data_IF_660480371608
#
_entry.id   IF_660480371608
#
_cell.length_a   1.000
_cell.length_b   1.000
_cell.length_c   1.000
_cell.angle_alpha   90.00
_cell.angle_beta   90.00
_cell.angle_gamma   90.00
#
_symmetry.space_group_name_H-M   'P 1'
#
loop_
_entity.id
_entity.type
_entity.pdbx_description
1 polymer ?
#
# COMPACT_ATOMS: atom_id res chain seq x y z
N UNK A 1 27.03 13.22 -3.99
CA UNK A 1 26.34 12.45 -4.68
C UNK A 1 25.94 12.94 -5.99
N UNK A 2 25.59 11.74 -7.04
CA UNK A 2 25.46 12.19 -8.40
C UNK A 2 23.96 12.10 -8.76
N UNK A 3 23.68 12.29 -9.99
CA UNK A 3 22.58 12.34 -10.79
C UNK A 3 21.67 11.01 -10.62
N UNK A 4 22.91 9.78 -10.55
CA UNK A 4 22.14 8.35 -10.49
C UNK A 4 21.48 8.16 -8.75
N UNK A 5 22.08 8.78 -7.77
CA UNK A 5 21.02 9.10 -6.62
C UNK A 5 19.68 9.93 -6.89
N UNK A 6 19.37 11.06 -7.26
CA UNK A 6 18.24 11.58 -7.62
C UNK A 6 17.49 10.72 -8.45
N UNK A 7 17.68 9.88 -9.62
CA UNK A 7 17.13 9.42 -10.58
C UNK A 7 16.44 8.34 -9.83
N UNK A 8 17.08 7.69 -8.79
CA UNK A 8 17.09 6.02 -8.26
C UNK A 8 15.41 6.74 -6.75
N UNK A 9 16.13 7.95 -6.49
CA UNK A 9 15.06 8.96 -5.64
C UNK A 9 13.40 8.82 -6.31
N UNK A 10 13.52 9.45 -7.23
CA UNK A 10 12.48 9.36 -8.31
C UNK A 10 11.46 8.85 -8.72
N UNK A 11 12.35 7.27 -8.97
CA UNK A 11 11.55 5.81 -9.40
C UNK A 11 11.06 5.34 -8.44
N UNK A 12 11.89 5.15 -6.85
CA UNK A 12 11.86 4.07 -6.09
C UNK A 12 11.29 4.63 -4.86
N UNK A 13 11.42 5.87 -4.44
CA UNK A 13 11.18 6.67 -3.64
C UNK A 13 12.40 6.78 -2.51
N UNK A 14 11.96 7.04 -1.18
CA UNK A 14 12.84 7.15 -0.22
C UNK A 14 12.59 5.66 0.78
N UNK A 15 13.28 4.79 1.37
CA UNK A 15 13.23 3.79 2.47
C UNK A 15 12.33 4.89 3.93
N UNK A 16 11.07 3.98 3.85
CA UNK A 16 10.56 4.39 5.46
C UNK A 16 10.75 3.79 6.27
N UNK A 17 10.84 4.23 7.66
CA UNK A 17 10.87 3.49 8.81
C UNK A 17 9.45 3.56 9.73
N UNK A 18 8.66 2.79 9.65
CA UNK A 18 7.22 3.29 10.35
C UNK A 18 7.77 3.47 11.82
N UNK A 19 6.57 4.13 12.63
CA UNK A 19 6.33 4.48 13.96
C UNK A 19 6.79 2.95 14.73
N UNK A 20 7.31 3.13 15.59
CA UNK A 20 7.76 2.21 16.93
C UNK A 20 6.10 1.58 17.04
N UNK A 21 5.53 2.55 17.77
CA UNK A 21 4.14 1.93 17.99
C UNK A 21 3.84 1.27 17.37
N UNK A 22 3.28 1.57 16.30
CA UNK A 22 2.34 1.00 15.29
C UNK A 22 3.17 -0.70 14.81
N UNK A 23 4.49 -0.64 14.75
CA UNK A 23 4.71 -2.37 14.47
C UNK A 23 4.69 -3.08 15.55
N UNK A 24 4.85 -1.97 17.23
CA UNK A 24 4.52 -2.86 18.36
C UNK A 24 3.05 -3.87 18.33
N UNK A 25 2.26 -2.65 17.98
CA UNK A 25 0.74 -3.24 18.06
C UNK A 25 0.15 -4.22 16.80
N UNK A 26 0.76 -3.73 15.25
CA UNK A 26 0.50 -5.09 13.87
C UNK A 26 2.25 -4.91 13.82
N UNK A 27 2.39 -6.50 14.86
CA UNK A 27 3.84 -6.73 14.29
C UNK A 27 3.89 -7.23 12.78
N UNK A 28 2.44 -7.77 11.72
CA UNK A 28 2.77 -7.97 10.85
C UNK A 28 3.08 -7.20 10.04
N UNK A 29 2.92 -5.68 10.26
CA UNK A 29 3.37 -4.87 9.52
C UNK A 29 5.07 -5.03 8.66
N UNK A 30 5.69 -5.61 9.70
CA UNK A 30 7.01 -5.62 9.09
C UNK A 30 7.20 -7.50 8.11
N UNK A 31 6.02 -7.35 7.60
CA UNK A 31 6.25 -8.40 6.54
C UNK A 31 6.82 -7.64 5.01
N UNK A 32 6.12 -6.44 5.06
CA UNK A 32 6.36 -5.72 3.97
C UNK A 32 7.66 -4.37 4.15
N UNK A 33 8.25 -3.83 3.16
CA UNK A 33 8.60 -3.07 2.93
C UNK A 33 8.33 -1.30 2.63
N UNK A 34 8.42 -0.17 2.97
CA UNK A 34 7.56 0.83 2.66
C UNK A 34 8.57 1.82 2.68
N UNK A 35 8.25 2.87 1.31
CA UNK A 35 8.67 3.54 0.58
C UNK A 35 8.11 5.23 0.94
N UNK A 36 8.52 6.16 0.89
CA UNK A 36 7.62 7.61 0.58
C UNK A 36 7.81 7.97 -0.84
N UNK A 37 7.08 8.46 -1.63
CA UNK A 37 7.10 8.83 -3.00
C UNK A 37 6.91 7.79 -4.06
N UNK A 38 7.90 7.95 -5.61
CA UNK A 38 8.71 7.00 -6.34
C UNK A 38 7.14 7.79 -7.46
N UNK A 39 8.16 6.75 -8.57
CA UNK A 39 6.68 6.85 -9.78
C UNK A 39 5.48 5.84 -9.65
N UNK A 40 5.69 4.66 -9.50
CA UNK A 40 4.04 4.17 -8.91
C UNK A 40 2.87 4.96 -8.20
N UNK A 41 3.02 5.99 -7.21
CA UNK A 41 2.67 6.76 -6.37
C UNK A 41 2.06 7.78 -7.63
N UNK A 42 2.95 7.77 -7.94
CA UNK A 42 2.34 9.20 -9.09
C UNK A 42 1.77 9.06 -10.51
N UNK A 43 1.98 7.49 -10.87
CA UNK A 43 1.46 7.01 -12.22
C UNK A 43 0.17 6.45 -11.45
N UNK A 44 0.21 6.21 -10.37
CA UNK A 44 -1.12 5.27 -9.45
C UNK A 44 -2.21 6.97 -9.51
N UNK A 45 -2.21 7.55 -8.85
CA UNK A 45 -3.04 9.16 -8.80
C UNK A 45 -3.20 9.29 -10.30
N UNK A 46 -2.60 9.65 -10.77
CA UNK A 46 -2.72 9.62 -12.66
C UNK A 46 -4.11 8.90 -13.62
N UNK A 47 -3.50 7.76 -13.02
CA UNK A 47 -4.57 6.38 -13.60
C UNK A 47 -5.82 6.57 -12.99
N UNK A 48 -6.17 6.83 -11.85
CA UNK A 48 -7.27 6.75 -10.84
C UNK A 48 -7.57 8.50 -11.11
N UNK A 49 -7.27 9.29 -11.72
CA UNK A 49 -8.14 10.65 -12.34
C UNK A 49 -7.91 11.46 -11.14
N UNK A 50 -7.38 11.19 -10.06
CA UNK A 50 -6.94 11.92 -8.72
C UNK A 50 -5.63 12.69 -8.93
N UNK A 51 -5.38 13.60 -8.42
CA UNK A 51 -3.76 14.18 -7.71
C UNK A 51 -3.25 13.05 -7.38
N UNK A 52 -3.85 12.23 -6.36
CA UNK A 52 -2.34 11.66 -6.09
C UNK A 52 -3.27 10.58 -5.45
N UNK A 53 -2.66 9.10 -5.79
CA UNK A 53 -3.04 7.75 -4.39
C UNK A 53 -2.50 7.90 -3.27
N UNK A 54 -2.72 7.19 -2.06
CA UNK A 54 -2.51 8.11 -0.70
C UNK A 54 -1.82 6.55 -1.07
N UNK A 55 -1.17 5.33 -1.41
CA UNK A 55 0.14 4.37 -1.41
C UNK A 55 -0.65 3.08 -2.46
N UNK A 56 0.34 2.61 -2.63
CA UNK A 56 0.86 1.65 -3.94
C UNK A 56 1.32 0.42 -3.58
N UNK A 57 0.47 -0.28 -3.55
CA UNK A 57 1.65 -1.61 -3.45
C UNK A 57 1.79 -2.33 -5.08
N UNK A 58 3.49 -2.96 -4.63
CA UNK A 58 3.82 -3.92 -5.03
C UNK A 58 4.85 -4.85 -4.86
N UNK A 59 4.33 -6.27 -5.08
CA UNK A 59 4.83 -7.40 -4.36
C UNK A 59 5.06 -7.05 -2.99
N UNK A 60 6.03 -6.59 -2.31
CA UNK A 60 6.22 -6.49 -0.77
C UNK A 60 6.70 -5.33 -0.71
N UNK A 61 6.34 -4.61 -1.38
CA UNK A 61 6.77 -2.91 -1.11
C UNK A 61 5.62 -2.02 -1.36
N UNK A 62 5.47 -1.27 -0.68
CA UNK A 62 4.29 -0.46 -0.30
C UNK A 62 4.65 0.92 -0.47
N UNK A 63 4.71 1.91 -1.80
CA UNK A 63 5.19 3.49 -1.87
C UNK A 63 3.71 4.26 -1.68
N UNK A 64 4.51 4.85 -0.63
CA UNK A 64 2.98 5.85 0.16
C UNK A 64 3.44 7.34 -0.49
N UNK A 65 2.85 8.03 -0.73
CA UNK A 65 2.85 9.12 -1.49
C UNK A 65 2.92 10.09 -0.27
N UNK A 66 4.07 11.11 0.12
CA UNK A 66 4.92 12.03 0.94
C UNK A 66 3.64 12.75 1.94
N UNK A 67 3.08 13.14 1.12
CA UNK A 67 2.05 14.18 2.19
C UNK A 67 1.14 13.07 3.56
N UNK A 68 0.76 11.79 2.64
CA UNK A 68 0.06 10.82 3.55
C UNK A 68 0.17 10.35 4.80
N UNK A 69 -0.13 10.70 5.88
CA UNK A 69 -0.20 10.05 7.14
C UNK A 69 -0.01 8.51 7.38
N UNK A 70 0.66 8.40 7.81
CA UNK A 70 0.89 6.41 8.08
C UNK A 70 -0.01 6.23 9.18
N UNK A 71 -1.25 5.80 8.88
CA UNK A 71 -2.24 5.48 9.57
C UNK A 71 -1.57 3.70 9.91
N UNK A 72 -2.54 3.44 10.90
CA UNK A 72 -2.69 2.00 11.34
C UNK A 72 -3.73 1.04 10.02
N UNK A 73 -5.06 2.05 9.44
CA UNK A 73 -5.91 1.64 8.86
C UNK A 73 -5.19 1.57 7.37
N UNK A 74 -4.61 2.20 6.88
CA UNK A 74 -3.72 2.53 5.17
C UNK A 74 -2.67 1.38 5.58
N UNK A 75 -1.76 1.41 6.68
CA UNK A 75 -0.90 0.13 6.19
C UNK A 75 -1.45 -1.23 6.29
N UNK A 76 -2.45 -1.64 7.28
CA UNK A 76 -3.24 -2.65 7.11
C UNK A 76 -3.84 -3.06 5.55
N UNK A 77 -4.26 -2.20 5.09
CA UNK A 77 -5.14 -2.16 4.07
C UNK A 77 -3.78 -2.63 2.80
N UNK A 78 -2.65 -2.07 2.92
CA UNK A 78 -1.84 -2.19 1.87
C UNK A 78 -1.16 -3.41 2.17
N UNK A 79 -0.79 -4.12 3.65
CA UNK A 79 -0.22 -4.56 3.71
C UNK A 79 -1.32 -6.37 3.49
N UNK A 80 -2.61 -6.28 3.02
CA UNK A 80 -3.39 -6.96 2.71
C UNK A 80 -3.21 -7.27 0.67
N UNK A 81 -2.50 -6.13 0.49
CA UNK A 81 -2.63 -6.26 -0.76
C UNK A 81 -0.65 -7.16 -1.30
N UNK A 82 -0.27 -6.99 -0.20
CA UNK A 82 1.08 -7.28 -0.27
C UNK A 82 0.82 -9.25 -0.60
N UNK A 83 -0.41 -9.32 0.82
CA UNK A 83 -0.37 -10.94 0.65
C UNK A 83 -1.33 -11.57 -0.37
N UNK A 84 -1.79 -10.63 -1.45
CA UNK A 84 -2.67 -11.47 -2.75
C UNK A 84 -1.61 -11.61 -3.41
N UNK A 85 -0.52 -10.57 -3.68
CA UNK A 85 0.54 -10.21 -4.77
C UNK A 85 1.50 -11.74 -4.24
N UNK A 86 1.35 -12.16 -2.79
CA UNK A 86 2.29 -13.47 -2.62
C UNK A 86 1.19 -14.39 -2.39
N UNK A 87 0.09 -14.59 -2.63
CA UNK A 87 -0.75 -15.75 -2.97
C UNK A 87 -0.70 -16.16 -3.92
N UNK A 88 -0.94 -14.80 -5.07
CA UNK A 88 -1.56 -15.60 -6.75
C UNK A 88 -0.22 -14.56 -7.86
N UNK A 89 0.06 -15.03 -8.59
CA UNK A 89 1.12 -14.29 -9.56
C UNK A 89 0.61 -13.94 -10.65
N UNK A 90 -1.05 -13.83 -10.25
CA UNK A 90 -1.89 -13.28 -11.45
C UNK A 90 -2.72 -12.20 -11.04
N UNK A 91 -2.34 -12.04 -9.52
CA UNK A 91 -2.81 -10.74 -9.38
C UNK A 91 -2.42 -9.69 -9.69
N UNK A 92 -1.78 -9.15 -10.13
CA UNK A 92 -1.99 -8.07 -11.05
C UNK A 92 -2.89 -7.75 -12.63
N UNK A 93 -3.03 -9.03 -12.70
CA UNK A 93 -3.36 -9.15 -13.65
C UNK A 93 -5.38 -8.87 -13.80
N UNK A 94 -5.84 -9.98 -12.58
CA UNK A 94 -6.98 -10.35 -11.74
C UNK A 94 -7.43 -8.71 -11.21
N UNK A 95 -6.00 -7.74 -10.69
CA UNK A 95 -6.77 -6.64 -10.32
C UNK A 95 -7.23 -5.79 -11.00
N UNK A 96 -5.86 -5.70 -12.50
CA UNK A 96 -6.52 -4.63 -13.31
C UNK A 96 -7.99 -5.33 -13.80
N UNK A 97 -7.89 -6.66 -14.10
CA UNK A 97 -9.20 -6.81 -14.86
C UNK A 97 -10.65 -6.48 -13.96
N UNK A 98 -10.37 -6.50 -12.63
CA UNK A 98 -11.33 -5.79 -11.63
C UNK A 98 -11.55 -4.81 -11.64
N UNK A 99 -10.44 -3.82 -11.71
CA UNK A 99 -10.65 -2.24 -11.25
C UNK A 99 -11.58 -2.02 -13.16
N UNK A 100 -11.54 -2.77 -14.08
CA UNK A 100 -11.97 -2.25 -15.81
C UNK A 100 -13.44 -2.54 -15.67
N UNK A 101 -13.71 -3.75 -15.31
CA UNK A 101 -15.19 -4.40 -15.07
C UNK A 101 -16.02 -3.81 -13.94
N UNK A 102 -15.60 -3.55 -12.70
CA UNK A 102 -16.44 -3.17 -11.59
C UNK A 102 -15.92 -1.69 -10.74
N UNK A 103 -14.69 -0.97 -11.54
CA UNK A 103 -14.17 0.37 -10.90
C UNK A 103 -13.43 -0.21 -9.40
N UNK A 104 -12.79 0.67 -9.35
CA UNK A 104 -12.04 0.73 -7.79
C UNK A 104 -12.47 0.11 -7.10
N UNK A 105 -13.92 0.93 -6.76
CA UNK A 105 -14.41 0.75 -5.21
C UNK A 105 -15.01 -0.36 -5.25
N UNK A 106 -15.44 -1.26 -6.28
CA UNK A 106 -15.93 -2.73 -6.21
C UNK A 106 -14.92 -3.87 -6.77
N UNK A 107 -13.35 -3.36 -6.96
CA UNK A 107 -12.43 -4.30 -7.01
C UNK A 107 -12.68 -5.47 -6.00
N UNK A 108 -12.96 -6.47 -5.75
CA UNK A 108 -13.06 -7.36 -5.20
C UNK A 108 -11.81 -7.52 -4.37
N UNK A 109 -10.62 -7.13 -4.47
CA UNK A 109 -9.03 -7.06 -4.21
C UNK A 109 -9.22 -6.26 -2.87
N UNK A 110 -9.58 -5.01 -3.12
CA UNK A 110 -9.98 -3.75 -2.75
C UNK A 110 -11.21 -3.77 -1.54
N UNK A 111 -12.19 -4.48 -1.83
CA UNK A 111 -13.08 -4.95 -0.68
C UNK A 111 -12.43 -5.92 0.30
N UNK A 112 -11.61 -7.04 -0.29
CA UNK A 112 -11.07 -7.61 0.88
C UNK A 112 -10.12 -6.73 1.63
N UNK A 113 -9.49 -6.27 1.07
CA UNK A 113 -7.91 -5.09 1.99
C UNK A 113 -8.59 -4.36 2.84
N UNK A 114 -10.19 -3.50 1.99
CA UNK A 114 -10.72 -3.13 3.77
C UNK A 114 -11.54 -3.44 4.79
N UNK A 115 -12.02 -4.69 4.39
CA UNK A 115 -12.32 -5.83 5.35
C UNK A 115 -11.33 -6.20 6.59
N UNK A 116 -10.12 -6.65 5.71
CA UNK A 116 -9.06 -7.02 6.18
C UNK A 116 -8.47 -5.90 7.51
N UNK A 117 -8.72 -4.80 7.09
CA UNK A 117 -8.02 -3.68 7.81
C UNK A 117 -9.03 -3.16 9.09
N UNK A 118 -9.80 -3.18 8.92
CA UNK A 118 -11.13 -2.87 9.56
C UNK A 118 -11.39 -4.14 10.73
N UNK A 119 -11.34 -5.34 10.48
CA UNK A 119 -11.35 -6.81 10.89
C UNK A 119 -10.13 -6.48 12.47
N UNK A 120 -8.85 -5.93 11.66
CA UNK A 120 -7.65 -5.71 12.20
C UNK A 120 -7.43 -5.26 14.05
N UNK A 121 -8.35 -3.70 13.04
CA UNK A 121 -8.28 -2.90 14.07
C UNK A 121 -9.37 -2.76 14.88
N UNK A 122 -10.45 -3.92 14.98
CA UNK A 122 -11.76 -4.14 15.98
C UNK A 122 -10.87 -5.12 16.81
N UNK A 123 -10.08 -5.95 16.23
CA UNK A 123 -9.34 -6.60 17.33
C UNK A 123 -8.22 -6.33 18.22
N UNK A 124 -7.65 -5.11 17.80
CA UNK A 124 -6.40 -4.52 18.48
C UNK A 124 -7.14 -3.48 19.39
N UNK A 125 -8.74 -3.09 19.20
CA UNK A 125 -9.53 -2.44 19.92
C UNK A 125 -10.36 -2.70 21.20
N UNK A 126 -10.06 -4.01 21.18
CA UNK A 126 -10.75 -5.34 21.84
C UNK A 126 -9.85 -5.68 23.12
N UNK A 127 -8.68 -5.76 22.36
CA UNK A 127 -7.26 -6.22 23.62
C UNK A 127 -6.97 -5.14 24.28
N UNK A 128 -7.13 -3.60 24.09
CA UNK A 128 -6.92 -2.43 24.79
C UNK A 128 -7.87 -2.17 26.19
#
# INVERSE_FOLDING_TARGET
>A
MGIGSRFVKTLIGEPVQLPVELVQRYPELAQASYRRGGLPVRIGGWSLGTSTAAAITLWRTVFISPPTPLTAELLLHELRHVHQFLESWAFPFSYLWQSIRYGYSRNAYEVDARRYSAARLNAANKES
#
